data_IF_299153159460
#
_entry.id   IF_299153159460
#
_cell.length_a   1.000
_cell.length_b   1.000
_cell.length_c   1.000
_cell.angle_alpha   90.00
_cell.angle_beta   90.00
_cell.angle_gamma   90.00
#
_symmetry.space_group_name_H-M   'P 1'
#
loop_
_entity.id
_entity.type
_entity.pdbx_description
1 polymer ?
#
# COMPACT_ATOMS: atom_id res chain seq x y z
N UNK A 1 -15.03 -15.24 0.31
CA UNK A 1 -15.48 -14.18 -0.62
C UNK A 1 -15.97 -14.41 -1.59
N UNK A 2 -16.68 -12.88 -1.06
CA UNK A 2 -18.11 -12.28 -1.96
C UNK A 2 -17.98 -12.06 -3.18
N UNK A 3 -18.82 -12.15 -4.42
CA UNK A 3 -18.82 -11.63 -5.94
C UNK A 3 -18.33 -9.90 -5.85
N UNK A 4 -18.80 -9.11 -4.76
CA UNK A 4 -18.55 -7.83 -4.85
C UNK A 4 -16.90 -7.66 -4.17
N UNK A 5 -16.35 -8.29 -3.34
CA UNK A 5 -14.60 -8.13 -3.17
C UNK A 5 -13.56 -8.96 -4.07
N UNK A 6 -14.19 -9.89 -4.77
CA UNK A 6 -13.45 -10.80 -5.68
C UNK A 6 -13.48 -9.33 -6.92
N UNK A 7 -14.43 -8.42 -7.55
CA UNK A 7 -14.27 -7.42 -8.26
C UNK A 7 -13.41 -6.68 -8.13
N UNK A 8 -14.17 -5.99 -6.85
CA UNK A 8 -12.99 -4.40 -6.03
C UNK A 8 -11.82 -4.53 -6.00
N UNK A 9 -11.24 -6.41 -5.89
CA UNK A 9 -9.70 -6.75 -5.16
C UNK A 9 -9.49 -6.90 -6.39
N UNK A 10 -9.66 -7.71 -7.20
CA UNK A 10 -9.37 -7.76 -9.07
C UNK A 10 -9.16 -6.05 -9.51
N UNK A 11 -9.66 -5.36 -9.59
CA UNK A 11 -9.79 -3.80 -9.94
C UNK A 11 -8.09 -3.48 -9.16
N UNK A 12 -8.45 -3.45 -7.98
CA UNK A 12 -7.49 -2.64 -6.95
C UNK A 12 -5.70 -3.41 -7.34
N UNK A 13 -5.88 -4.59 -7.60
CA UNK A 13 -4.76 -5.71 -7.63
C UNK A 13 -3.97 -4.63 -9.32
N UNK A 14 -4.94 -4.78 -10.02
CA UNK A 14 -4.64 -4.03 -11.46
C UNK A 14 -3.84 -2.74 -11.36
N UNK A 15 -4.39 -2.02 -10.47
CA UNK A 15 -4.11 -0.62 -10.11
C UNK A 15 -2.65 -0.60 -8.89
N UNK A 16 -3.01 -1.35 -8.30
CA UNK A 16 -1.44 -1.96 -7.52
C UNK A 16 -0.24 -2.59 -8.53
N UNK A 17 -0.54 -3.18 -9.59
CA UNK A 17 0.79 -3.96 -10.64
C UNK A 17 0.82 -2.49 -11.28
N UNK A 18 0.14 -1.81 -12.17
CA UNK A 18 -0.20 -0.73 -13.00
C UNK A 18 0.84 0.53 -12.42
N UNK A 19 0.67 1.04 -11.33
CA UNK A 19 1.12 2.38 -10.49
C UNK A 19 2.26 2.30 -10.69
N UNK A 20 3.82 1.02 -10.67
CA UNK A 20 4.53 1.07 -10.46
C UNK A 20 5.30 1.07 -11.44
N UNK A 21 4.65 0.76 -12.90
CA UNK A 21 4.80 0.24 -14.35
C UNK A 21 5.04 0.92 -14.70
N UNK A 22 3.77 1.44 -14.99
CA UNK A 22 3.43 2.92 -15.69
C UNK A 22 3.99 4.25 -15.15
N UNK A 23 3.61 4.26 -14.07
CA UNK A 23 4.05 5.70 -13.37
C UNK A 23 5.20 5.89 -12.88
N UNK A 24 5.92 4.37 -12.33
CA UNK A 24 7.12 4.61 -11.77
C UNK A 24 8.25 5.43 -12.33
N UNK A 25 8.39 5.90 -13.69
CA UNK A 25 9.44 7.15 -14.69
C UNK A 25 8.81 8.15 -13.90
N UNK A 26 7.99 8.71 -13.65
CA UNK A 26 7.46 10.22 -13.51
C UNK A 26 6.96 10.09 -11.91
N UNK A 27 6.40 9.18 -11.32
CA UNK A 27 5.91 9.60 -9.76
C UNK A 27 7.15 8.56 -8.89
N UNK A 28 8.36 8.25 -9.91
CA UNK A 28 9.21 7.74 -8.87
C UNK A 28 10.06 8.22 -8.39
N UNK A 29 11.04 7.80 -7.30
CA UNK A 29 11.98 8.51 -6.34
C UNK A 29 12.96 7.03 -6.07
N UNK A 30 14.02 7.04 -6.60
CA UNK A 30 15.10 6.20 -6.32
C UNK A 30 16.18 6.68 -5.54
N UNK A 31 16.73 6.04 -4.71
CA UNK A 31 17.72 6.63 -3.46
C UNK A 31 17.98 5.12 -3.26
N UNK A 32 18.89 4.22 -3.47
CA UNK A 32 19.09 2.74 -3.56
C UNK A 32 19.46 3.07 -2.07
N UNK A 33 19.05 1.68 -0.88
CA UNK A 33 18.04 0.58 -1.39
C UNK A 33 16.52 0.99 -1.49
N UNK A 34 16.33 2.51 -1.06
CA UNK A 34 14.97 2.93 -1.08
C UNK A 34 14.33 2.88 -2.37
N UNK A 35 13.24 3.16 -2.46
CA UNK A 35 12.53 3.77 -4.06
C UNK A 35 11.12 3.94 -3.53
N UNK A 36 10.30 4.59 -4.00
CA UNK A 36 9.01 4.90 -3.32
C UNK A 36 8.61 5.20 -5.33
N UNK A 37 7.04 4.99 -5.64
CA UNK A 37 6.40 5.24 -6.27
C UNK A 37 5.29 6.51 -5.57
N UNK A 38 5.20 7.65 -5.66
CA UNK A 38 3.98 8.16 -5.65
C UNK A 38 2.42 7.32 -5.89
N UNK A 39 1.44 7.36 -4.89
CA UNK A 39 0.32 6.62 -4.91
C UNK A 39 0.41 5.32 -4.83
N UNK A 40 1.68 4.44 -5.07
CA UNK A 40 1.49 2.86 -5.46
C UNK A 40 1.23 2.32 -3.66
N UNK A 41 1.10 2.83 -2.73
CA UNK A 41 0.19 2.05 -1.65
C UNK A 41 -1.46 2.15 -1.96
N UNK A 42 -1.72 2.87 -2.46
CA UNK A 42 -2.92 3.65 -2.43
C UNK A 42 -3.77 2.44 -2.43
N UNK A 43 -4.04 1.33 -3.75
CA UNK A 43 -4.70 0.10 -3.74
C UNK A 43 -4.43 -0.27 -2.57
N UNK A 44 -3.61 -0.67 -2.20
CA UNK A 44 -3.38 -1.36 -1.39
C UNK A 44 -4.39 -0.82 0.76
N UNK A 45 -3.63 0.42 0.79
CA UNK A 45 -4.41 1.00 1.85
C UNK A 45 -6.02 1.09 1.46
N UNK A 46 -6.32 1.57 0.05
CA UNK A 46 -7.52 1.36 -0.20
C UNK A 46 -8.79 -0.23 0.14
N UNK A 47 -7.97 -1.25 -0.11
CA UNK A 47 -7.74 -2.85 0.30
C UNK A 47 -8.38 -3.43 1.93
N UNK A 48 -7.44 -2.26 2.51
CA UNK A 48 -8.05 -2.61 4.14
C UNK A 48 -9.38 -2.73 4.39
N UNK A 49 -10.01 -1.54 3.40
CA UNK A 49 -11.25 -1.15 4.02
C UNK A 49 -11.80 -2.15 3.55
N UNK A 50 -12.02 -3.30 2.42
CA UNK A 50 -12.75 -4.41 1.89
C UNK A 50 -12.79 -5.99 2.89
N UNK A 51 -11.87 -6.41 2.80
CA UNK A 51 -11.73 -7.94 3.82
C UNK A 51 -9.71 -7.65 4.17
N UNK A 52 -9.43 -8.68 5.02
CA UNK A 52 -8.24 -9.08 5.30
C UNK A 52 -8.01 -10.10 4.14
N UNK A 53 -8.47 -10.33 3.10
CA UNK A 53 -8.53 -11.42 1.92
C UNK A 53 -7.91 -10.63 0.74
N UNK A 54 -8.40 -9.29 0.72
CA UNK A 54 -8.68 -8.30 -0.64
C UNK A 54 -6.92 -7.81 -0.56
N UNK A 55 -7.04 -7.77 0.94
CA UNK A 55 -5.94 -6.60 1.44
C UNK A 55 -4.23 -7.78 0.91
N UNK A 56 -4.30 -8.50 1.25
CA UNK A 56 -3.37 -9.64 1.23
C UNK A 56 -3.25 -9.61 -0.49
N UNK A 57 -3.85 -10.18 -1.22
CA UNK A 57 -4.03 -9.59 -2.50
C UNK A 57 -3.83 -8.86 -3.32
N UNK A 58 -4.04 -7.74 -3.19
CA UNK A 58 -3.28 -6.65 -3.26
C UNK A 58 -2.25 -6.04 -3.20
N UNK A 59 -2.07 -6.58 -2.13
CA UNK A 59 -0.49 -6.16 -1.76
C UNK A 59 0.23 -6.86 -2.41
N UNK A 60 0.19 -8.56 -2.32
CA UNK A 60 1.02 -9.14 -3.39
C UNK A 60 1.11 -8.91 -4.76
N UNK A 61 0.06 -8.31 -5.20
CA UNK A 61 0.12 -7.68 -6.57
C UNK A 61 0.87 -6.06 -6.64
N UNK A 62 0.93 -5.91 -6.01
CA UNK A 62 1.59 -4.56 -5.44
C UNK A 62 3.33 -5.32 -5.65
N UNK A 63 3.54 -5.73 -4.81
CA UNK A 63 5.01 -6.65 -5.03
C UNK A 63 5.67 -7.49 -5.93
N UNK A 64 4.52 -7.27 -7.18
CA UNK A 64 4.97 -8.21 -8.70
C UNK A 64 4.95 -7.04 -9.48
N UNK A 65 3.88 -5.89 -8.82
CA UNK A 65 4.33 -4.67 -10.12
C UNK A 65 5.32 -4.03 -9.78
N UNK A 66 6.13 -4.24 -8.40
CA UNK A 66 7.73 -3.67 -7.86
C UNK A 66 8.47 -4.42 -8.74
N UNK A 67 8.07 -6.01 -8.84
CA UNK A 67 9.39 -6.99 -9.56
C UNK A 67 9.77 -6.27 -10.59
N UNK A 68 8.41 -6.12 -11.82
CA UNK A 68 8.58 -6.01 -12.97
C UNK A 68 9.26 -4.57 -13.21
N UNK A 69 8.77 -3.41 -12.76
CA UNK A 69 9.54 -2.62 -12.47
C UNK A 69 10.70 -2.01 -12.34
N UNK A 70 11.51 -2.76 -10.81
CA UNK A 70 12.91 -2.36 -10.11
C UNK A 70 13.24 -3.18 -9.59
N UNK A 71 13.08 -4.95 -10.05
CA UNK A 71 13.74 -6.22 -9.44
C UNK A 71 13.47 -6.49 -7.97
N UNK A 72 14.20 -7.38 -7.58
CA UNK A 72 14.22 -8.26 -6.70
C UNK A 72 14.18 -7.71 -5.21
N UNK A 73 15.37 -6.78 -4.90
CA UNK A 73 15.72 -6.42 -3.72
C UNK A 73 14.22 -5.40 -3.31
N UNK A 74 13.52 -4.30 -4.09
CA UNK A 74 12.53 -3.88 -4.52
C UNK A 74 11.34 -4.46 -4.12
N UNK A 75 10.95 -5.22 -4.69
CA UNK A 75 10.25 -6.70 -4.97
C UNK A 75 9.72 -7.17 -2.77
N UNK A 76 11.28 -7.40 -2.59
CA UNK A 76 11.25 -8.18 -1.77
C UNK A 76 11.18 -6.95 -0.63
N UNK A 77 11.10 -5.79 -0.50
CA UNK A 77 10.34 -4.68 0.58
C UNK A 77 8.87 -4.69 0.12
N UNK A 78 8.20 -4.16 -1.00
CA UNK A 78 6.38 -4.16 -1.35
C UNK A 78 6.22 -5.60 -1.07
N UNK A 79 7.05 -6.48 -0.73
CA UNK A 79 6.10 -8.23 -0.30
C UNK A 79 6.00 -7.73 1.17
N UNK A 80 6.63 -6.98 1.84
CA UNK A 80 6.00 -6.40 3.11
C UNK A 80 5.00 -5.30 3.19
N UNK A 81 4.23 -5.06 2.19
CA UNK A 81 2.89 -4.33 2.03
C UNK A 81 1.60 -5.55 2.58
N UNK A 82 1.88 -6.98 2.55
CA UNK A 82 1.41 -8.14 2.67
C UNK A 82 0.74 -7.60 4.44
N UNK A 83 2.05 -7.53 5.04
CA UNK A 83 2.31 -7.25 6.47
C UNK A 83 1.28 -6.20 7.19
N UNK A 84 1.41 -5.14 7.17
CA UNK A 84 1.10 -3.71 7.21
C UNK A 84 -0.93 -3.93 6.37
N UNK A 85 -0.88 -4.32 5.43
CA UNK A 85 -2.36 -4.09 4.98
C UNK A 85 -3.04 -5.52 5.52
N UNK A 86 -2.74 -6.38 5.88
CA UNK A 86 -3.58 -7.48 6.67
C UNK A 86 -3.72 -7.20 8.04
N UNK A 87 -2.62 -6.08 8.37
CA UNK A 87 -2.59 -6.46 9.81
C UNK A 87 -4.00 -5.18 9.64
N UNK A 88 -3.72 -4.02 8.72
CA UNK A 88 -4.61 -2.98 8.90
C UNK A 88 -5.85 -3.41 8.65
N UNK A 89 -6.12 -4.47 7.71
CA UNK A 89 -7.66 -4.47 7.53
C UNK A 89 -8.24 -5.31 8.65
N UNK A 90 -7.48 -6.20 9.30
CA UNK A 90 -7.64 -7.07 10.97
C UNK A 90 -8.62 -5.43 11.96
N UNK A 91 -7.68 -4.34 12.05
CA UNK A 91 -7.90 -3.66 12.59
C UNK A 91 -9.33 -2.54 12.15
N UNK A 92 -9.54 -2.65 11.02
CA UNK A 92 -10.31 -2.17 10.67
C UNK A 92 -12.25 -2.83 11.30
N UNK A 93 -11.80 -3.95 10.72
CA UNK A 93 -12.65 -5.12 11.27
C UNK A 93 -13.40 -5.03 12.81
N UNK A 94 -12.30 -4.39 13.51
CA UNK A 94 -12.44 -4.70 14.81
C UNK A 94 -12.86 -3.08 15.19
N UNK A 95 -13.03 -2.22 14.46
CA UNK A 95 -14.06 -0.89 14.34
C UNK A 95 -13.03 0.38 14.37
N UNK A 96 -11.96 0.08 14.08
CA UNK A 96 -11.00 1.04 14.16
C UNK A 96 -11.27 2.30 12.84
N UNK A 97 -11.04 3.46 12.67
CA UNK A 97 -11.41 4.20 11.43
C UNK A 97 -9.90 3.92 10.45
N UNK A 98 -10.22 3.91 9.29
CA UNK A 98 -8.79 3.97 8.41
C UNK A 98 -7.90 5.31 8.83
N UNK A 99 -7.94 6.19 8.84
CA UNK A 99 -7.03 7.32 9.63
C UNK A 99 -5.84 6.65 10.73
N UNK A 100 -7.13 6.49 11.89
CA UNK A 100 -6.45 5.58 12.76
C UNK A 100 -5.11 4.27 12.67
N UNK A 101 -5.99 3.26 11.90
CA UNK A 101 -5.18 2.16 11.27
C UNK A 101 -4.04 2.57 10.23
N UNK A 102 -3.87 3.75 9.30
CA UNK A 102 -3.21 3.96 8.80
C UNK A 102 -1.59 4.71 9.85
N UNK A 103 -2.22 5.70 10.95
CA UNK A 103 -1.38 5.63 11.55
C UNK A 103 -0.60 4.37 12.52
N UNK A 104 -1.27 3.41 12.89
CA UNK A 104 -0.92 2.63 13.35
C UNK A 104 -0.05 1.51 12.77
N UNK A 105 -0.24 1.28 11.75
CA UNK A 105 0.27 0.19 10.11
C UNK A 105 1.85 1.29 9.42
N UNK A 106 1.45 2.51 10.06
CA UNK A 106 3.02 3.21 9.35
C UNK A 106 4.16 2.92 10.17
N UNK A 107 4.22 2.82 11.18
CA UNK A 107 5.23 1.54 11.76
C UNK A 107 5.67 0.81 11.56
N UNK A 108 4.70 -0.28 11.53
CA UNK A 108 4.91 -1.63 11.12
C UNK A 108 5.64 -1.65 9.56
N UNK A 109 4.91 -0.94 9.01
CA UNK A 109 5.25 -0.81 7.47
C UNK A 109 6.42 -0.61 7.16
N UNK A 110 7.08 0.58 8.02
CA UNK A 110 8.44 1.12 8.21
C UNK A 110 9.51 0.17 8.54
N UNK A 111 9.09 -0.61 9.77
CA UNK A 111 10.01 -1.58 10.07
C UNK A 111 10.48 -2.73 9.44
N UNK A 112 9.19 -3.75 9.23
CA UNK A 112 9.30 -4.37 7.91
C UNK A 112 9.87 -4.20 6.84
N UNK A 113 9.94 -3.09 6.02
CA UNK A 113 10.75 -2.91 4.93
C UNK A 113 12.02 -2.55 5.15
N UNK A 114 12.42 -2.27 6.59
CA UNK A 114 13.85 -1.76 6.83
C UNK A 114 14.72 -3.16 7.26
N UNK A 115 13.89 -4.20 7.99
CA UNK A 115 13.95 -5.40 8.19
C UNK A 115 14.61 -6.52 6.93
N UNK A 116 13.46 -6.21 6.14
CA UNK A 116 13.26 -7.30 4.66
C UNK A 116 14.67 -6.73 4.55
N UNK A 117 15.47 -5.74 4.19
CA UNK A 117 16.85 -5.29 3.45
C UNK A 117 18.38 -5.86 4.07
N UNK A 118 18.27 -6.13 5.38
CA UNK A 118 19.71 -6.50 5.97
C UNK A 118 20.27 -7.80 5.40
N UNK A 119 19.47 -8.88 4.94
CA UNK A 119 19.78 -9.64 4.15
C UNK A 119 21.08 -9.45 2.97
N UNK A 120 20.50 -8.45 2.61
CA UNK A 120 21.12 -7.52 0.96
C UNK A 120 22.76 -7.34 1.32
N UNK A 121 22.72 -7.02 2.85
CA UNK A 121 24.42 -6.51 3.32
C UNK A 121 24.50 -5.08 2.86
N UNK A 122 23.62 -4.50 2.98
CA UNK A 122 23.21 -2.40 3.36
C UNK A 122 23.61 -2.34 4.56
N UNK A 123 24.24 -0.58 4.44
CA UNK A 123 24.93 -0.56 6.31
C UNK A 123 23.07 -0.10 6.96
N UNK A 124 23.58 0.51 8.24
CA UNK A 124 22.75 0.39 9.45
C UNK A 124 22.09 1.60 9.16
N UNK A 125 22.94 2.61 8.51
CA UNK A 125 22.13 3.81 8.12
C UNK A 125 21.22 3.46 6.55
N UNK A 126 21.75 3.11 5.62
CA UNK A 126 20.92 2.73 4.56
C UNK A 126 19.68 1.91 4.76
N UNK A 127 19.25 0.69 5.86
CA UNK A 127 18.72 0.11 6.61
C UNK A 127 17.47 0.94 7.58
N UNK A 128 18.23 2.30 8.38
CA UNK A 128 17.47 2.60 9.07
C UNK A 128 16.53 3.95 8.79
N UNK A 129 17.66 4.66 8.10
CA UNK A 129 17.51 6.30 7.45
C UNK A 129 17.02 5.80 6.24
N UNK A 130 17.54 5.60 5.42
CA UNK A 130 17.18 5.25 3.70
C UNK A 130 15.80 4.88 3.43
N UNK A 131 16.10 3.42 4.40
CA UNK A 131 14.74 2.79 4.15
C UNK A 131 13.94 2.89 5.40
N UNK A 132 13.89 2.89 6.50
CA UNK A 132 13.02 3.22 7.48
C UNK A 132 12.23 4.43 7.21
N UNK A 133 13.04 5.82 7.58
CA UNK A 133 12.43 7.02 7.60
C UNK A 133 11.68 7.19 6.16
N UNK A 134 12.55 7.01 4.79
CA UNK A 134 11.74 6.95 3.80
C UNK A 134 10.43 6.36 3.65
N UNK A 135 10.41 5.27 3.49
CA UNK A 135 9.32 4.38 3.87
C UNK A 135 7.94 4.81 4.53
N UNK A 136 8.52 5.41 5.94
CA UNK A 136 7.52 6.34 6.60
C UNK A 136 7.40 7.44 6.47
N UNK A 137 7.49 8.28 5.43
CA UNK A 137 7.64 9.56 5.05
C UNK A 137 7.01 8.88 3.77
N UNK A 138 6.55 8.11 2.84
CA UNK A 138 6.20 7.80 1.45
C UNK A 138 4.41 7.01 2.23
N UNK A 139 4.71 5.90 2.87
CA UNK A 139 3.92 5.68 3.23
C UNK A 139 2.31 7.00 4.25
N UNK A 140 3.07 7.72 4.87
CA UNK A 140 2.37 8.93 4.80
C UNK A 140 1.59 9.84 4.56
N UNK A 141 2.68 10.27 3.39
CA UNK A 141 1.89 10.94 2.03
C UNK A 141 1.02 10.07 1.25
N UNK A 142 1.05 8.88 0.85
CA UNK A 142 0.15 7.49 0.17
C UNK A 142 -1.45 7.58 1.68
N UNK A 143 -0.79 7.73 2.78
CA UNK A 143 -1.95 7.85 3.41
C UNK A 143 -2.89 9.00 3.06
N UNK A 144 -2.44 10.34 3.25
CA UNK A 144 -2.85 11.33 3.03
C UNK A 144 -4.05 11.52 1.21
N UNK A 145 -3.34 10.74 0.22
CA UNK A 145 -3.74 10.50 -1.04
C UNK A 145 -5.16 9.26 -0.95
N UNK A 146 -4.99 8.46 -0.06
CA UNK A 146 -5.97 7.43 0.29
C UNK A 146 -6.61 7.89 1.30
N UNK A 147 -6.60 9.01 2.38
CA UNK A 147 -8.30 9.47 3.17
C UNK A 147 -8.86 10.33 2.04
N UNK A 148 -8.17 10.98 1.38
CA UNK A 148 -9.01 11.90 -0.08
C UNK A 148 -9.35 11.07 -0.96
N UNK A 149 -9.21 10.35 -1.44
CA UNK A 149 -9.96 8.94 -2.22
C UNK A 149 -11.27 8.67 -1.86
N UNK A 150 -10.67 7.96 -0.20
CA UNK A 150 -11.75 7.25 0.79
C UNK A 150 -12.55 8.17 0.94
N UNK A 151 -12.39 9.53 0.88
CA UNK A 151 -14.01 10.46 1.16
C UNK A 151 -14.51 10.48 -0.07
N UNK A 152 -13.81 10.79 -1.31
CA UNK A 152 -14.61 11.51 -2.07
C UNK A 152 -15.31 9.99 -2.66
N UNK A 153 -14.79 8.66 -2.79
CA UNK A 153 -15.82 7.61 -3.03
C UNK A 153 -16.71 7.21 -2.16
N UNK A 154 -16.77 7.76 -0.88
CA UNK A 154 -17.77 7.79 0.12
C UNK A 154 -19.46 8.43 -0.27
N UNK A 155 -18.97 9.66 -0.58
CA UNK A 155 -19.84 10.72 -1.18
C UNK A 155 -20.38 10.66 -2.52
N UNK A 156 -19.65 9.38 -3.37
CA UNK A 156 -20.28 9.64 -4.49
C UNK A 156 -20.99 8.15 -4.37
N UNK A 157 -21.26 7.60 -3.53
CA UNK A 157 -21.74 6.62 -3.20
C UNK A 157 -23.31 6.98 -2.51
N UNK A 158 -22.49 7.68 -1.75
CA UNK A 158 -24.14 7.88 -1.13
C UNK A 158 -25.16 8.63 -2.13
N UNK A 159 -24.62 9.61 -2.90
CA UNK A 159 -24.98 10.59 -3.75
C UNK A 159 -25.84 9.55 -5.09
N UNK A 160 -25.07 8.40 -5.18
CA UNK A 160 -25.74 7.44 -5.94
C UNK A 160 -26.79 6.98 -5.64
N UNK A 161 -27.44 6.54 -4.28
CA UNK A 161 -28.56 6.28 -3.47
C UNK A 161 -29.88 7.21 -4.23
N UNK A 162 -29.46 8.29 -3.71
CA UNK A 162 -30.38 9.72 -3.93
C UNK A 162 -30.78 9.12 -5.57
N UNK A 163 -30.57 8.14 -6.65
CA UNK A 163 -30.93 8.22 -8.02
C UNK A 163 -31.34 6.77 -7.87
N UNK A 164 -31.76 6.45 -6.85
CA UNK A 164 -32.70 4.88 -6.90
C UNK A 164 -34.03 5.69 -6.60
N UNK A 165 -34.88 5.90 -7.24
CA UNK A 165 -36.32 5.66 -7.11
C UNK A 165 -36.67 4.35 -7.54
#
# INVERSE_FOLDING_TARGET
>A
MKIKELVIGALLTALAIMIPVAFGGVLGITIPPFSATLASHVPVMLSMAISPWVALIVAAGSAFGFLLKLGPIVAARALMHVIFAVTGAILIKKGYSLRTTLLITLPIHALSEALIVIPFGFSLYDIGIVVGVGTALHHFIDGIITLSVFGLLKVGMQSAQVFKA
#
